data_IF_467915972635
#
_entry.id   IF_467915972635
#
_cell.length_a   1.000
_cell.length_b   1.000
_cell.length_c   1.000
_cell.angle_alpha   90.00
_cell.angle_beta   90.00
_cell.angle_gamma   90.00
#
_symmetry.space_group_name_H-M   'P 1'
#
loop_
_entity.id
_entity.type
_entity.pdbx_description
1 polymer ?
#
# COMPACT_ATOMS: atom_id res chain seq x y z
N UNK A 1 15.35 15.72 -29.59
CA UNK A 1 14.44 16.04 -29.70
C UNK A 1 13.18 15.87 -28.21
N UNK A 2 13.09 16.77 -27.53
CA UNK A 2 12.05 17.24 -25.76
C UNK A 2 11.17 16.65 -25.82
N UNK A 3 11.18 15.88 -24.97
CA UNK A 3 9.68 15.16 -24.78
C UNK A 3 9.12 16.47 -23.86
N UNK A 4 9.48 18.12 -23.85
CA UNK A 4 9.58 19.15 -22.80
C UNK A 4 8.24 20.03 -22.95
N UNK A 5 7.20 19.64 -24.18
CA UNK A 5 6.41 19.91 -23.89
C UNK A 5 4.77 19.40 -22.76
N UNK A 6 4.67 18.64 -22.07
CA UNK A 6 3.73 18.52 -21.18
C UNK A 6 4.29 18.76 -19.87
N UNK A 7 5.32 19.93 -19.44
CA UNK A 7 5.93 19.21 -18.57
C UNK A 7 5.60 20.61 -17.56
N UNK A 8 5.32 21.04 -17.90
CA UNK A 8 5.19 22.74 -17.12
C UNK A 8 3.86 22.98 -16.09
N UNK A 9 2.42 22.17 -17.06
CA UNK A 9 1.27 22.79 -16.59
C UNK A 9 0.73 21.92 -15.92
N UNK A 10 1.35 20.67 -16.02
CA UNK A 10 0.67 19.20 -15.02
C UNK A 10 1.70 18.80 -14.17
N UNK A 11 2.88 19.18 -13.37
CA UNK A 11 3.18 18.69 -13.08
C UNK A 11 2.97 18.60 -11.15
N UNK A 12 1.32 18.74 -10.78
CA UNK A 12 0.78 18.35 -10.25
C UNK A 12 -0.25 17.29 -10.09
N UNK A 13 -0.17 16.58 -12.02
CA UNK A 13 -1.00 15.72 -11.61
C UNK A 13 -0.23 14.79 -11.68
N UNK A 14 0.97 14.33 -11.61
CA UNK A 14 1.90 13.42 -11.06
C UNK A 14 2.31 13.39 -9.55
N UNK A 15 2.26 12.44 -8.78
CA UNK A 15 2.66 12.12 -7.72
C UNK A 15 4.57 11.59 -7.39
N UNK A 16 5.49 12.69 -7.38
CA UNK A 16 6.48 12.23 -7.55
C UNK A 16 6.79 11.82 -6.09
N UNK A 17 6.73 11.63 -5.27
CA UNK A 17 6.53 11.06 -3.96
C UNK A 17 5.65 10.78 -3.48
N UNK A 18 5.59 9.54 -2.74
CA UNK A 18 4.55 9.05 -1.81
C UNK A 18 3.85 10.17 -0.54
N UNK A 19 4.09 11.13 -0.28
CA UNK A 19 3.40 12.58 -0.32
C UNK A 19 2.62 13.21 -1.12
N UNK A 20 2.73 13.52 -1.98
CA UNK A 20 2.25 13.79 -3.19
C UNK A 20 0.57 13.11 -3.63
N UNK A 21 0.40 12.31 -3.07
CA UNK A 21 -0.87 10.92 -2.91
C UNK A 21 -1.37 11.62 -2.07
N UNK A 22 -2.67 12.64 -2.10
CA UNK A 22 -3.45 13.26 -0.86
C UNK A 22 -4.62 11.65 -0.82
N UNK A 23 -5.23 11.74 0.02
CA UNK A 23 -6.07 10.42 0.89
C UNK A 23 -7.11 10.78 -0.06
N UNK A 24 -7.24 9.65 -1.21
CA UNK A 24 -8.82 9.58 -1.80
C UNK A 24 -9.76 9.59 -1.16
N UNK A 25 -10.80 10.11 -1.40
CA UNK A 25 -12.26 9.62 -0.60
C UNK A 25 -12.30 8.37 -1.01
N UNK A 26 -12.61 7.84 0.26
CA UNK A 26 -13.09 6.33 0.88
C UNK A 26 -14.71 6.08 0.16
N UNK A 27 -15.36 6.87 0.37
CA UNK A 27 -16.81 6.88 -0.58
C UNK A 27 -16.48 6.90 -2.05
N UNK A 28 -16.08 7.54 -2.60
CA UNK A 28 -15.37 7.24 -4.07
C UNK A 28 -14.41 6.36 -4.29
N UNK A 29 -13.79 5.78 -3.82
CA UNK A 29 -12.86 4.74 -4.41
C UNK A 29 -12.44 3.59 -3.63
N UNK A 30 -13.20 3.40 -2.74
CA UNK A 30 -13.33 2.01 -1.56
C UNK A 30 -13.80 1.21 -2.53
N UNK A 31 -12.98 -0.33 -2.99
CA UNK A 31 -13.46 -1.04 -3.19
C UNK A 31 -13.67 -2.31 -2.19
N UNK A 32 -14.49 -2.86 -2.31
CA UNK A 32 -15.51 -4.15 -1.38
C UNK A 32 -14.90 -4.91 -2.56
N UNK A 33 -14.39 -6.15 -2.23
CA UNK A 33 -13.67 -7.67 -2.52
C UNK A 33 -15.02 -8.29 -1.71
N UNK A 34 -16.04 -8.99 -2.86
CA UNK A 34 -16.52 -9.73 -2.86
C UNK A 34 -16.49 -11.22 -2.18
N UNK A 35 -16.25 -11.23 -0.55
CA UNK A 35 -16.38 -12.65 -0.38
C UNK A 35 -17.02 -14.05 -0.10
N UNK A 36 -16.59 -14.83 -0.36
CA UNK A 36 -17.68 -16.21 0.18
C UNK A 36 -18.17 -16.41 1.62
N UNK A 37 -19.24 -15.52 1.63
CA UNK A 37 -19.55 -16.06 3.03
C UNK A 37 -19.57 -17.18 3.79
N UNK A 38 -19.29 -18.36 3.15
CA UNK A 38 -18.86 -19.88 3.69
C UNK A 38 -17.31 -20.15 3.87
N UNK A 39 -16.54 -19.05 3.79
CA UNK A 39 -15.38 -19.09 3.61
C UNK A 39 -14.88 -18.27 4.81
N UNK A 40 -14.07 -19.13 5.68
CA UNK A 40 -13.45 -18.91 7.06
C UNK A 40 -12.41 -18.54 6.88
N UNK A 41 -11.95 -17.49 7.84
CA UNK A 41 -10.40 -16.32 7.83
C UNK A 41 -9.40 -17.36 8.38
N UNK A 42 -8.41 -17.54 7.49
CA UNK A 42 -6.86 -18.10 7.48
C UNK A 42 -6.14 -17.56 8.34
N UNK A 43 -5.09 -16.97 9.62
CA UNK A 43 -4.15 -16.47 8.99
C UNK A 43 -2.97 -17.48 9.22
N UNK A 44 -2.26 -17.07 7.91
CA UNK A 44 -0.94 -17.44 7.29
C UNK A 44 -0.07 -17.58 8.71
N UNK A 45 0.76 -19.00 9.22
CA UNK A 45 2.24 -19.05 9.98
C UNK A 45 3.02 -17.90 9.10
N UNK A 46 3.65 -17.07 9.80
CA UNK A 46 4.82 -16.01 10.00
C UNK A 46 5.96 -16.72 9.45
N UNK A 47 6.07 -16.31 8.03
CA UNK A 47 7.86 -16.92 7.53
C UNK A 47 8.53 -16.18 7.88
N UNK A 48 10.11 -16.73 8.44
CA UNK A 48 11.72 -16.10 8.45
C UNK A 48 11.23 -15.31 7.01
N UNK A 49 11.40 -14.11 7.15
CA UNK A 49 12.44 -12.85 6.31
C UNK A 49 13.95 -13.32 5.91
N UNK A 50 14.16 -13.15 5.14
CA UNK A 50 15.84 -12.82 4.64
C UNK A 50 16.19 -12.09 5.10
N UNK A 51 17.35 -12.04 6.04
CA UNK A 51 17.83 -11.06 6.68
C UNK A 51 18.33 -9.56 6.23
N UNK A 52 18.68 -9.90 5.27
CA UNK A 52 18.86 -8.86 3.76
C UNK A 52 17.85 -7.87 3.49
N UNK A 53 16.83 -8.74 3.01
CA UNK A 53 15.69 -8.26 3.02
C UNK A 53 14.88 -7.17 4.45
N UNK A 54 14.92 -7.21 5.79
CA UNK A 54 14.23 -7.07 7.17
C UNK A 54 14.62 -5.61 6.92
N UNK A 55 15.72 -5.13 6.48
CA UNK A 55 16.11 -3.25 6.42
C UNK A 55 15.11 -2.98 5.52
N UNK A 56 15.21 -3.24 4.51
CA UNK A 56 14.37 -2.49 3.15
C UNK A 56 12.84 -2.71 3.09
N UNK A 57 12.34 -4.11 3.89
CA UNK A 57 10.84 -4.50 3.97
C UNK A 57 10.51 -3.23 5.02
N UNK A 58 11.26 -3.24 5.99
CA UNK A 58 10.90 -1.98 7.37
C UNK A 58 10.83 -0.43 6.18
N UNK A 59 11.91 -0.23 6.01
CA UNK A 59 11.51 1.16 5.20
C UNK A 59 10.80 1.22 4.42
N UNK A 60 10.14 0.36 3.61
CA UNK A 60 8.89 0.37 2.91
C UNK A 60 7.80 0.98 3.58
N UNK A 61 7.69 -0.58 4.61
CA UNK A 61 6.72 0.03 5.41
C UNK A 61 6.24 1.38 6.35
N UNK A 62 7.34 1.28 7.04
CA UNK A 62 7.09 3.50 7.07
C UNK A 62 6.97 4.31 6.36
N UNK A 63 7.23 3.96 5.03
CA UNK A 63 6.78 4.90 3.99
C UNK A 63 5.31 5.29 3.33
N UNK A 64 5.39 3.56 3.47
CA UNK A 64 3.43 3.12 3.42
C UNK A 64 2.92 3.92 4.40
N UNK A 65 3.04 3.50 5.57
CA UNK A 65 2.15 4.36 6.84
C UNK A 65 2.36 5.62 6.96
N UNK A 66 3.23 6.12 6.62
CA UNK A 66 3.76 8.13 6.24
C UNK A 66 2.74 8.02 5.88
N UNK A 67 2.59 8.03 4.39
CA UNK A 67 1.39 8.36 3.30
C UNK A 67 0.24 7.77 3.38
N UNK A 68 -0.17 6.70 4.73
CA UNK A 68 -1.16 6.42 4.75
C UNK A 68 -2.16 5.17 4.12
N UNK A 69 -1.11 4.69 3.51
CA UNK A 69 -1.67 3.73 2.52
C UNK A 69 -2.04 2.30 3.50
N UNK A 70 -1.56 2.09 4.39
CA UNK A 70 -1.38 1.18 5.20
C UNK A 70 -1.94 1.38 6.36
N UNK A 71 -2.31 0.66 7.50
CA UNK A 71 -2.75 1.21 8.82
C UNK A 71 -2.41 -0.15 9.94
N UNK A 72 -2.37 0.31 11.44
CA UNK A 72 -2.15 -1.26 11.94
C UNK A 72 -3.60 -1.50 12.02
N UNK A 73 -3.75 -2.64 12.31
CA UNK A 73 -5.20 -3.47 12.80
C UNK A 73 -4.86 -4.16 13.74
N UNK A 74 -5.65 -3.95 14.82
CA UNK A 74 -6.03 -5.02 15.82
C UNK A 74 -6.48 -5.95 15.82
N UNK A 75 -5.75 -7.32 16.34
CA UNK A 75 -6.39 -8.29 15.84
C UNK A 75 -6.90 -9.17 14.82
N UNK A 76 -6.42 -8.88 13.87
CA UNK A 76 -6.73 -9.54 12.56
C UNK A 76 -7.29 -11.37 12.75
N UNK A 77 -8.22 -11.72 11.77
CA UNK A 77 -8.87 -12.97 11.34
C UNK A 77 -7.76 -13.29 10.37
N UNK A 78 -7.88 -12.57 9.54
CA UNK A 78 -6.80 -12.70 8.42
C UNK A 78 -5.89 -12.18 8.43
N UNK A 79 -4.97 -13.04 8.28
CA UNK A 79 -3.38 -12.74 7.85
C UNK A 79 -2.79 -13.60 6.38
N UNK A 80 -2.05 -12.98 5.67
CA UNK A 80 -1.11 -13.28 4.89
C UNK A 80 0.20 -13.04 4.70
N UNK A 81 1.07 -14.07 4.65
CA UNK A 81 2.22 -14.30 4.19
C UNK A 81 2.78 -13.40 3.18
N UNK A 82 3.69 -12.23 3.18
CA UNK A 82 4.59 -11.50 2.25
C UNK A 82 4.97 -12.38 1.08
N UNK A 83 5.02 -12.45 0.22
CA UNK A 83 5.12 -13.20 -1.20
C UNK A 83 6.85 -12.66 -1.66
#
# INVERSE_FOLDING_TARGET
EKIGGLSYNNQEAFAWTYEDMPDLDPQLVEHRLPLNPNCKPIKQKLRKLDPRLEGPVKEGLEDLLKAKFIRAIDYPEWLANIV
#
